data_IF_675964710787
#
_entry.id   IF_675964710787
#
_cell.length_a   1.000
_cell.length_b   1.000
_cell.length_c   1.000
_cell.angle_alpha   90.00
_cell.angle_beta   90.00
_cell.angle_gamma   90.00
#
_symmetry.space_group_name_H-M   'P 1'
#
loop_
_entity.id
_entity.type
_entity.pdbx_description
1 polymer ?
#
# COMPACT_ATOMS: atom_id res chain seq x y z
N UNK A 1 13.77 17.95 1.81
CA UNK A 1 13.72 16.81 0.74
C UNK A 1 12.27 17.09 0.76
N UNK A 2 12.27 17.10 -0.65
CA UNK A 2 10.93 16.81 -1.25
C UNK A 2 10.32 15.53 -1.39
N UNK A 3 8.91 15.28 -0.92
CA UNK A 3 7.77 14.36 -0.52
C UNK A 3 6.54 14.56 -1.50
N UNK A 4 6.36 13.02 -1.71
CA UNK A 4 4.83 12.85 -2.01
C UNK A 4 3.65 11.55 -1.20
N UNK A 5 3.00 12.76 -0.95
CA UNK A 5 1.81 11.51 -0.50
C UNK A 5 1.01 11.25 -1.54
N UNK A 6 0.75 10.27 -2.26
CA UNK A 6 -0.47 10.15 -2.57
C UNK A 6 -1.36 9.89 -1.54
N UNK A 7 -2.08 10.77 -1.59
CA UNK A 7 -3.75 10.91 -1.06
C UNK A 7 -4.53 10.79 -1.67
N UNK A 8 -5.28 9.55 -1.38
CA UNK A 8 -6.43 9.53 -2.21
C UNK A 8 -7.83 10.52 -1.72
N UNK A 9 -8.69 10.59 -2.55
CA UNK A 9 -10.49 10.96 -2.29
C UNK A 9 -10.74 10.20 -0.95
N UNK A 10 -10.50 8.96 -0.21
CA UNK A 10 -11.01 8.01 0.55
C UNK A 10 -9.72 8.55 1.74
N UNK A 11 -9.09 9.34 2.24
CA UNK A 11 -8.35 9.84 3.43
C UNK A 11 -8.57 9.13 4.46
N UNK A 12 -9.94 8.83 4.98
CA UNK A 12 -10.41 8.34 6.10
C UNK A 12 -10.47 6.92 6.18
N UNK A 13 -9.87 6.33 5.38
CA UNK A 13 -10.03 4.93 5.40
C UNK A 13 -8.57 3.79 6.03
N UNK A 14 -7.69 4.75 5.28
CA UNK A 14 -6.38 3.64 5.28
C UNK A 14 -5.12 4.48 5.41
N UNK A 15 -4.84 5.69 4.82
CA UNK A 15 -3.75 5.78 4.47
C UNK A 15 -3.23 6.87 5.93
N UNK A 16 -3.96 7.49 6.30
CA UNK A 16 -3.84 8.21 7.91
C UNK A 16 -3.44 9.98 7.59
N UNK A 17 -2.91 10.09 6.11
CA UNK A 17 -2.47 12.01 5.95
C UNK A 17 -0.85 11.09 6.29
N UNK A 18 -0.10 9.99 6.39
CA UNK A 18 1.13 10.10 6.46
C UNK A 18 2.02 10.58 5.14
N UNK A 19 2.64 11.00 5.32
CA UNK A 19 3.66 11.29 4.24
C UNK A 19 4.78 10.42 3.79
N UNK A 20 5.02 10.20 2.18
CA UNK A 20 6.01 9.22 1.89
C UNK A 20 7.37 10.03 1.40
N UNK A 21 8.15 10.01 1.85
CA UNK A 21 9.55 10.58 1.55
C UNK A 21 10.00 9.72 0.19
N UNK A 22 10.27 10.47 -0.83
CA UNK A 22 11.14 10.72 -2.21
C UNK A 22 12.15 10.57 -2.26
N UNK A 23 12.44 11.68 -2.04
CA UNK A 23 13.87 12.57 -2.55
C UNK A 23 13.89 12.98 -0.68
N UNK A 24 15.19 12.80 -0.60
CA UNK A 24 15.94 12.93 1.17
C UNK A 24 16.30 14.25 1.09
N UNK A 25 16.71 15.24 1.65
CA UNK A 25 17.05 16.45 2.43
C UNK A 25 18.56 16.37 2.10
N UNK A 26 19.02 17.33 1.58
CA UNK A 26 20.16 17.21 1.04
C UNK A 26 21.14 16.09 -0.31
N UNK A 27 19.67 16.01 -0.93
CA UNK A 27 19.89 15.17 -2.44
C UNK A 27 20.45 16.09 -3.15
N UNK A 28 21.56 15.64 -3.84
CA UNK A 28 22.39 16.23 -4.85
C UNK A 28 21.57 16.36 -6.02
N UNK A 29 21.56 17.40 -6.94
CA UNK A 29 20.30 18.17 -7.93
C UNK A 29 21.64 17.91 -9.38
N UNK A 30 21.43 17.88 -10.42
CA UNK A 30 19.74 16.77 -10.81
C UNK A 30 19.39 15.77 -10.03
N UNK A 31 18.61 15.48 -10.41
CA UNK A 31 18.18 13.83 -9.46
C UNK A 31 16.49 13.72 -10.13
N UNK A 32 16.40 12.23 -9.82
CA UNK A 32 15.41 12.02 -10.76
C UNK A 32 15.26 10.17 -9.45
N UNK A 33 13.94 10.58 -8.94
CA UNK A 33 13.18 9.37 -8.13
C UNK A 33 11.34 9.13 -8.34
N UNK A 34 11.60 7.21 -8.25
CA UNK A 34 9.95 7.53 -8.72
C UNK A 34 9.82 6.15 -7.24
N UNK A 35 8.55 6.38 -7.14
CA UNK A 35 7.76 5.21 -6.31
C UNK A 35 6.54 4.85 -7.18
N UNK A 36 6.05 3.56 -7.09
CA UNK A 36 4.61 2.86 -7.11
C UNK A 36 3.88 3.27 -5.55
N UNK A 37 2.34 4.02 -6.21
CA UNK A 37 1.50 3.98 -5.11
C UNK A 37 0.65 3.11 -5.64
N UNK A 38 -0.78 2.76 -4.68
CA UNK A 38 -1.75 2.02 -5.51
C UNK A 38 -2.79 3.03 -4.80
N UNK A 39 -4.43 2.14 -5.23
CA UNK A 39 -5.51 2.44 -4.85
C UNK A 39 -6.07 1.87 -3.05
N UNK A 40 -6.88 2.76 -2.57
CA UNK A 40 -7.57 2.12 -1.30
C UNK A 40 -8.36 1.85 -0.94
N UNK A 41 -9.54 1.99 -2.08
CA UNK A 41 -10.65 1.61 -2.27
C UNK A 41 -10.80 1.38 -3.55
N UNK A 42 -11.77 -0.53 -3.52
CA UNK A 42 -12.22 -0.94 -4.33
C UNK A 42 -13.09 -0.33 -5.82
N UNK A 43 -12.53 -0.36 -6.92
CA UNK A 43 -13.43 0.86 -7.91
C UNK A 43 -12.91 1.74 -8.18
N UNK A 44 -11.75 2.02 -6.94
CA UNK A 44 -11.16 3.57 -6.98
C UNK A 44 -10.82 4.46 -8.27
N UNK A 45 -11.27 5.13 -9.16
CA UNK A 45 -10.57 5.24 -10.57
C UNK A 45 -10.39 6.75 -10.93
N UNK A 46 -9.70 7.50 -9.89
CA UNK A 46 -8.80 8.50 -9.41
C UNK A 46 -8.10 8.52 -8.38
N UNK A 47 -6.98 8.89 -8.02
CA UNK A 47 -5.76 9.60 -7.80
C UNK A 47 -5.49 10.86 -7.56
N UNK A 48 -5.31 11.53 -6.16
CA UNK A 48 -5.06 12.63 -6.17
C UNK A 48 -3.34 12.57 -5.20
N UNK A 49 -2.91 13.43 -6.00
CA UNK A 49 -1.14 13.57 -5.77
C UNK A 49 -0.95 14.87 -4.97
N UNK A 50 -0.46 14.89 -3.91
CA UNK A 50 -0.18 15.72 -3.32
C UNK A 50 1.41 16.19 -2.55
N UNK A 51 1.57 16.79 -3.24
CA UNK A 51 3.08 17.03 -3.71
C UNK A 51 3.73 18.04 -1.99
N UNK A 52 4.52 17.41 -1.62
CA UNK A 52 4.84 17.89 0.07
C UNK A 52 6.34 18.74 0.06
N UNK A 53 6.59 19.39 0.91
CA UNK A 53 8.26 19.29 1.22
C UNK A 53 8.12 19.76 3.10
N UNK A 54 8.89 19.19 3.66
CA UNK A 54 9.30 18.94 4.83
C UNK A 54 10.11 17.58 5.60
N UNK A 55 9.74 17.87 6.57
CA UNK A 55 10.63 17.02 7.84
C UNK A 55 9.49 15.76 8.73
N UNK A 56 8.30 16.43 8.68
CA UNK A 56 6.90 15.87 9.70
C UNK A 56 6.63 15.01 8.77
N UNK A 57 6.24 13.71 9.84
CA UNK A 57 5.33 12.50 9.12
C UNK A 57 3.81 12.75 8.86
N UNK A 58 3.30 13.59 9.19
CA UNK A 58 1.93 13.72 8.40
C UNK A 58 2.59 14.48 7.87
N UNK A 59 1.72 14.45 6.18
CA UNK A 59 1.20 15.76 5.22
C UNK A 59 0.67 17.14 5.71
N UNK A 60 -0.02 17.11 6.18
CA UNK A 60 -0.99 17.99 6.98
C UNK A 60 0.24 19.20 7.47
N UNK A 61 0.97 18.73 8.41
CA UNK A 61 2.06 19.11 9.03
C UNK A 61 3.43 19.83 8.22
N UNK A 62 3.53 19.33 6.36
CA UNK A 62 3.98 20.02 5.46
C UNK A 62 3.97 20.80 5.34
N UNK A 63 4.77 21.50 4.13
CA UNK A 63 4.29 22.69 3.44
C UNK A 63 4.19 22.12 1.68
N UNK A 64 2.56 21.90 1.43
CA UNK A 64 1.79 21.63 0.09
C UNK A 64 2.79 22.50 -0.77
N UNK A 65 3.32 21.78 -1.77
CA UNK A 65 4.01 22.33 -2.76
C UNK A 65 3.00 22.89 -4.29
N UNK A 66 2.14 21.46 -4.10
CA UNK A 66 1.24 21.25 -5.01
C UNK A 66 0.19 20.03 -4.75
N UNK A 67 -0.66 20.15 -6.05
CA UNK A 67 -1.93 18.74 -5.84
C UNK A 67 -2.44 18.78 -7.26
N UNK A 68 -2.52 17.75 -7.41
CA UNK A 68 -3.23 17.45 -8.71
C UNK A 68 -3.63 15.91 -9.00
N UNK A 69 -4.92 15.61 -10.07
CA UNK A 69 -5.57 14.58 -9.81
C UNK A 69 -4.90 13.95 -11.36
N UNK A 70 -4.88 12.36 -10.54
CA UNK A 70 -4.78 11.85 -11.94
C UNK A 70 -6.25 10.47 -11.97
N UNK A 71 -7.00 10.70 -13.00
CA UNK A 71 -8.24 10.49 -13.43
C UNK A 71 -8.03 9.32 -14.46
N UNK A 72 -9.60 8.06 -14.83
CA UNK A 72 -9.23 6.91 -15.89
C UNK A 72 -8.92 6.17 -15.20
N UNK A 73 -8.51 5.63 -14.16
CA UNK A 73 -7.51 4.48 -13.50
C UNK A 73 -9.17 3.45 -13.94
N UNK A 74 -8.47 2.41 -14.29
CA UNK A 74 -9.64 1.41 -14.71
C UNK A 74 -9.87 0.99 -13.04
N UNK A 75 -11.31 0.56 -13.22
CA UNK A 75 -12.04 0.17 -11.68
C UNK A 75 -10.91 -1.40 -11.42
N UNK A 76 -11.35 -1.47 -10.54
CA UNK A 76 -9.99 -2.73 -9.70
C UNK A 76 -10.18 -2.77 -8.06
N UNK A 77 -10.23 -4.00 -7.83
CA UNK A 77 -9.40 -3.85 -6.72
C UNK A 77 -8.68 -3.29 -5.74
N UNK A 78 -8.73 -2.82 -4.74
CA UNK A 78 -8.19 -1.76 -3.78
C UNK A 78 -6.36 -2.90 -3.81
N UNK A 79 -5.15 -1.59 -4.09
CA UNK A 79 -4.12 -2.37 -4.34
C UNK A 79 -3.52 -3.23 -5.22
N UNK A 80 -4.34 -3.36 -6.44
CA UNK A 80 -3.97 -3.81 -7.95
C UNK A 80 -3.64 -2.65 -8.86
N UNK A 81 -4.06 -1.70 -8.97
CA UNK A 81 -3.61 -0.96 -9.78
C UNK A 81 -2.59 0.00 -9.25
N UNK A 82 -1.66 0.16 -10.03
CA UNK A 82 -0.43 0.49 -10.22
C UNK A 82 -0.02 2.15 -10.17
N UNK A 83 0.01 3.06 -10.04
CA UNK A 83 0.86 4.49 -9.62
C UNK A 83 1.87 4.84 -9.86
N UNK A 84 3.03 5.15 -10.94
CA UNK A 84 4.09 5.44 -10.17
C UNK A 84 3.93 7.20 -10.29
N UNK A 85 4.59 7.17 -9.14
CA UNK A 85 4.97 8.72 -9.03
C UNK A 85 6.75 8.98 -9.36
N UNK A 86 7.01 10.01 -10.10
CA UNK A 86 8.00 10.48 -10.24
C UNK A 86 8.80 11.84 -9.90
N UNK A 87 9.58 12.18 -9.58
CA UNK A 87 10.05 12.86 -9.26
C UNK A 87 11.27 13.43 -10.03
N UNK A 88 11.03 14.72 -10.92
CA UNK A 88 12.26 15.29 -11.63
C UNK A 88 12.94 16.63 -11.20
N UNK A 89 14.31 16.35 -10.23
CA UNK A 89 14.45 18.07 -10.26
C UNK A 89 15.62 18.30 -11.15
N UNK A 90 15.49 19.20 -12.10
CA UNK A 90 16.41 19.53 -12.39
C UNK A 90 17.73 20.52 -12.15
N UNK A 91 18.91 21.02 -12.47
CA UNK A 91 20.14 21.80 -12.07
C UNK A 91 19.24 22.54 -11.62
N UNK A 92 18.79 23.36 -11.67
CA UNK A 92 17.87 24.64 -11.41
C UNK A 92 16.97 24.50 -10.40
N UNK A 93 17.01 23.74 -9.74
CA UNK A 93 15.92 23.19 -8.66
C UNK A 93 14.34 23.22 -9.23
N UNK A 94 14.28 22.87 -10.49
CA UNK A 94 12.64 23.03 -11.02
C UNK A 94 12.00 21.37 -10.78
N UNK A 95 11.46 21.46 -9.75
CA UNK A 95 10.97 19.81 -9.77
C UNK A 95 9.61 19.77 -10.53
N UNK A 96 9.87 18.30 -11.61
CA UNK A 96 8.58 18.03 -12.73
C UNK A 96 8.13 16.68 -11.66
N UNK A 97 7.03 16.87 -11.13
CA UNK A 97 5.97 15.73 -10.34
C UNK A 97 5.09 14.88 -11.53
N UNK A 98 5.37 13.88 -12.15
CA UNK A 98 4.63 12.95 -12.86
C UNK A 98 3.68 11.67 -12.49
N UNK A 99 2.68 11.33 -12.46
CA UNK A 99 2.01 9.99 -11.59
C UNK A 99 1.58 9.46 -13.31
N UNK A 100 1.72 8.26 -13.74
CA UNK A 100 1.35 7.34 -14.33
C UNK A 100 0.56 6.32 -13.81
N UNK A 101 -0.91 6.14 -14.01
CA UNK A 101 -0.83 4.64 -14.52
C UNK A 101 -0.33 3.66 -15.13
N UNK A 102 0.60 2.62 -14.45
CA UNK A 102 0.65 1.59 -16.09
C UNK A 102 0.55 0.44 -16.13
N UNK A 103 -1.02 0.56 -15.51
CA UNK A 103 -2.38 -0.26 -16.63
C UNK A 103 -2.83 0.57 -17.93
N UNK A 104 -3.28 1.69 -17.60
CA UNK A 104 -4.21 2.53 -18.47
C UNK A 104 -2.77 3.42 -19.24
N UNK A 105 -1.55 3.23 -18.78
CA UNK A 105 -1.11 4.61 -19.27
C UNK A 105 -1.26 6.03 -19.49
N UNK A 106 -2.09 6.28 -18.87
CA UNK A 106 -2.54 7.38 -18.73
C UNK A 106 -1.80 8.76 -17.66
N UNK A 107 -1.07 9.66 -17.47
CA UNK A 107 -0.38 10.41 -16.96
C UNK A 107 -1.07 12.04 -16.70
N UNK A 108 -0.24 12.84 -15.73
CA UNK A 108 -0.68 13.61 -15.35
C UNK A 108 0.82 14.08 -15.14
N UNK A 109 0.69 15.76 -15.11
CA UNK A 109 2.03 15.89 -14.85
C UNK A 109 2.27 18.02 -13.75
N UNK A 110 2.89 17.96 -12.72
CA UNK A 110 2.82 19.22 -12.63
C UNK A 110 4.45 19.94 -12.33
N UNK A 111 4.07 20.98 -12.81
CA UNK A 111 5.90 21.98 -12.40
C UNK A 111 6.27 22.39 -11.07
N UNK A 112 6.66 22.35 -10.52
CA UNK A 112 6.41 23.44 -9.59
C UNK A 112 7.52 24.34 -9.58
N UNK A 113 7.92 25.50 -9.52
CA UNK A 113 8.93 26.75 -9.51
C UNK A 113 9.86 26.59 -8.07
N UNK A 114 11.41 26.97 -8.70
CA UNK A 114 12.23 26.37 -8.00
C UNK A 114 11.57 27.73 -6.46
N UNK A 115 11.15 28.76 -6.70
CA UNK A 115 10.93 29.68 -5.56
C UNK A 115 9.80 29.63 -4.63
N UNK A 116 8.83 28.43 -5.01
CA UNK A 116 7.91 28.10 -4.44
C UNK A 116 8.30 26.88 -3.34
N UNK A 117 9.06 27.03 -3.16
CA UNK A 117 9.55 25.90 -1.74
C UNK A 117 10.05 26.42 -0.05
N UNK A 118 10.22 25.92 0.42
CA UNK A 118 10.41 26.70 1.97
C UNK A 118 11.77 27.39 2.04
N UNK A 119 11.63 28.55 2.71
CA UNK A 119 13.01 29.83 2.81
C UNK A 119 13.90 28.46 3.90
N UNK A 120 14.84 28.96 4.05
CA UNK A 120 15.99 28.27 5.28
C UNK A 120 15.83 28.71 6.15
N UNK A 121 14.85 29.60 6.46
CA UNK A 121 14.38 30.33 7.89
C UNK A 121 13.39 29.33 8.55
N UNK A 122 12.35 28.63 7.13
CA UNK A 122 11.02 28.22 7.90
C UNK A 122 11.36 26.68 7.65
N UNK A 123 12.95 26.12 6.70
CA UNK A 123 13.56 24.78 6.86
C UNK A 123 14.28 24.35 8.32
N UNK A 124 14.65 25.43 8.76
CA UNK A 124 15.50 25.21 10.31
C UNK A 124 14.33 25.52 11.19
N UNK A 125 12.81 25.79 11.22
CA UNK A 125 12.28 26.38 12.21
C UNK A 125 11.37 24.35 12.12
N UNK A 126 10.97 23.98 10.91
CA UNK A 126 10.82 22.17 10.62
C UNK A 126 11.93 21.88 11.09
N UNK A 127 12.56 21.69 11.10
CA UNK A 127 13.42 20.83 11.43
C UNK A 127 13.50 20.54 13.27
N UNK A 128 13.36 21.92 13.60
CA UNK A 128 13.51 21.80 14.91
C UNK A 128 12.12 21.02 15.89
N UNK A 129 10.74 21.94 15.22
CA UNK A 129 9.66 21.26 15.07
C UNK A 129 9.33 19.22 14.99
N UNK A 130 10.08 19.32 14.15
CA UNK A 130 10.25 17.74 13.49
C UNK A 130 11.17 17.58 14.42
N UNK A 131 12.01 17.75 15.32
CA UNK A 131 12.87 16.96 16.83
C UNK A 131 12.19 17.15 17.41
N UNK A 132 11.59 18.08 18.18
CA UNK A 132 10.87 18.55 18.96
C UNK A 132 9.73 17.75 19.18
N UNK A 133 8.55 17.22 17.99
CA UNK A 133 7.62 16.47 18.01
C UNK A 133 7.73 14.89 17.61
N UNK A 134 9.10 14.39 17.46
CA UNK A 134 9.78 13.32 16.88
C UNK A 134 9.16 12.24 17.60
N UNK A 135 9.05 11.73 18.98
CA UNK A 135 8.59 10.52 19.44
C UNK A 135 7.24 10.56 19.03
N UNK A 136 6.39 11.83 19.47
CA UNK A 136 4.98 12.15 19.13
C UNK A 136 4.29 11.72 17.95
N UNK A 137 5.05 12.38 16.97
CA UNK A 137 4.59 11.80 15.22
C UNK A 137 4.93 9.97 15.26
N UNK A 138 6.27 9.61 15.88
CA UNK A 138 6.49 8.33 15.29
C UNK A 138 5.61 7.20 16.04
N UNK A 139 4.59 7.80 16.92
CA UNK A 139 4.11 6.74 18.05
C UNK A 139 2.84 7.20 16.90
N UNK A 140 1.83 8.09 16.70
CA UNK A 140 1.34 8.46 15.95
C UNK A 140 1.07 7.80 14.44
N UNK A 141 2.16 7.68 13.60
CA UNK A 141 2.64 7.12 12.63
C UNK A 141 2.59 5.66 12.60
N UNK A 142 3.00 5.02 13.82
CA UNK A 142 2.79 3.59 14.23
C UNK A 142 0.99 3.16 14.99
N UNK A 143 0.68 3.84 15.08
CA UNK A 143 -0.86 4.04 15.38
C UNK A 143 -1.82 3.72 13.91
N UNK A 144 -1.19 4.64 12.95
CA UNK A 144 -2.32 4.70 12.12
C UNK A 144 -1.67 3.68 10.78
N UNK A 145 -0.19 3.07 11.10
CA UNK A 145 0.19 2.18 9.74
C UNK A 145 -0.42 0.80 10.53
N UNK A 146 -0.70 0.38 12.22
CA UNK A 146 -1.23 -0.52 12.53
C UNK A 146 -2.96 -0.54 12.32
N UNK A 147 -3.41 0.10 12.37
CA UNK A 147 -4.91 0.25 11.89
C UNK A 147 -4.90 0.09 10.52
N UNK A 148 -4.22 0.71 9.77
CA UNK A 148 -3.96 0.11 7.71
C UNK A 148 -4.01 -1.01 8.15
N UNK A 149 -2.49 -1.83 8.82
CA UNK A 149 -2.46 -3.29 8.57
C UNK A 149 -3.92 -4.31 9.08
N UNK A 150 -4.43 -3.75 10.12
CA UNK A 150 -5.62 -4.56 10.48
C UNK A 150 -6.78 -4.08 9.67
N UNK A 151 -6.49 -3.36 8.91
CA UNK A 151 -7.87 -3.23 7.57
C UNK A 151 -7.82 -4.17 6.75
N UNK A 152 -6.21 -3.90 6.40
CA UNK A 152 -5.85 -4.46 4.92
C UNK A 152 -5.71 -6.58 5.40
N UNK A 153 -6.00 -7.04 7.12
CA UNK A 153 -5.98 -8.14 7.58
C UNK A 153 -7.11 -8.71 7.69
N UNK A 154 -7.96 -7.62 8.13
CA UNK A 154 -9.49 -7.78 8.25
C UNK A 154 -9.80 -7.98 6.39
N UNK A 155 -9.71 -7.36 5.65
CA UNK A 155 -10.11 -8.10 4.12
C UNK A 155 -9.96 -8.71 3.61
N UNK A 156 -8.22 -8.65 3.72
CA UNK A 156 -7.53 -9.99 3.18
C UNK A 156 -8.15 -11.64 3.76
N UNK A 157 -8.53 -11.62 4.88
CA UNK A 157 -8.83 -12.63 6.16
C UNK A 157 -10.23 -12.77 5.35
N UNK A 158 -10.94 -11.88 4.96
CA UNK A 158 -12.83 -12.09 4.98
C UNK A 158 -13.12 -12.53 3.72
N UNK A 159 -11.86 -11.87 2.76
CA UNK A 159 -11.89 -12.58 1.33
C UNK A 159 -11.53 -13.91 0.95
N UNK A 160 -10.47 -14.44 1.89
CA UNK A 160 -9.59 -16.47 1.89
C UNK A 160 -10.80 -16.79 2.62
N UNK A 161 -11.79 -16.38 3.17
CA UNK A 161 -12.98 -17.11 3.85
C UNK A 161 -13.41 -17.62 3.05
N UNK A 162 -14.26 -16.12 2.74
CA UNK A 162 -15.11 -16.51 1.27
C UNK A 162 -14.48 -18.01 -0.03
N UNK A 163 -13.94 -17.58 -0.66
CA UNK A 163 -12.86 -18.30 -1.44
C UNK A 163 -12.64 -19.64 -1.58
N UNK A 164 -12.73 -19.99 0.30
CA UNK A 164 -13.02 -21.45 0.78
C UNK A 164 -14.18 -21.71 0.91
N UNK A 165 -15.01 -21.08 1.30
CA UNK A 165 -16.17 -22.04 1.04
C UNK A 165 -16.49 -23.08 0.01
N UNK A 166 -16.90 -23.60 1.09
CA UNK A 166 -17.38 -25.53 0.47
C UNK A 166 -16.28 -26.59 -0.06
N UNK A 167 -14.82 -25.92 0.40
CA UNK A 167 -13.53 -26.72 -0.15
C UNK A 167 -13.45 -27.59 0.89
N UNK A 168 -13.98 -27.32 2.23
CA UNK A 168 -13.53 -28.63 2.97
C UNK A 168 -12.94 -28.48 3.93
N UNK A 169 -12.28 -27.08 4.17
CA UNK A 169 -11.54 -26.37 5.51
C UNK A 169 -12.28 -25.69 6.44
N UNK A 170 -13.49 -26.36 6.88
CA UNK A 170 -14.30 -25.93 8.08
C UNK A 170 -13.54 -25.31 9.37
N UNK A 171 -12.60 -27.04 10.00
CA UNK A 171 -12.41 -26.01 11.31
C UNK A 171 -10.77 -24.52 10.92
N UNK A 172 -10.28 -24.96 9.95
CA UNK A 172 -9.10 -23.83 9.62
C UNK A 172 -10.32 -22.53 9.05
N UNK A 173 -11.01 -22.51 8.35
CA UNK A 173 -12.31 -21.24 8.73
C UNK A 173 -13.05 -20.76 9.36
N UNK A 174 -13.35 -21.64 10.37
CA UNK A 174 -13.91 -21.40 11.90
C UNK A 174 -12.94 -20.89 12.81
N UNK A 175 -11.57 -21.21 12.80
CA UNK A 175 -10.67 -20.85 13.64
C UNK A 175 -9.99 -19.21 12.64
N UNK A 176 -10.26 -19.18 11.80
CA UNK A 176 -9.65 -17.73 11.07
C UNK A 176 -10.99 -16.92 11.70
N UNK A 177 -12.20 -17.18 11.21
CA UNK A 177 -13.58 -16.32 11.67
C UNK A 177 -13.26 -16.05 13.16
N UNK A 178 -13.05 -16.48 13.63
CA UNK A 178 -13.03 -16.52 15.25
C UNK A 178 -11.79 -15.43 15.38
N UNK A 179 -10.60 -15.62 15.46
CA UNK A 179 -9.78 -14.89 14.94
C UNK A 179 -10.29 -13.13 14.18
N UNK A 180 -10.86 -13.46 13.21
CA UNK A 180 -11.49 -12.04 12.51
C UNK A 180 -12.13 -11.21 13.38
N UNK A 181 -13.22 -12.05 14.15
CA UNK A 181 -14.18 -11.49 15.06
C UNK A 181 -13.60 -10.73 15.93
N UNK A 182 -12.08 -11.62 16.58
CA UNK A 182 -11.89 -11.04 17.82
C UNK A 182 -10.97 -9.83 17.91
N UNK A 183 -10.25 -9.60 16.56
CA UNK A 183 -9.56 -8.48 15.44
C UNK A 183 -10.43 -7.48 16.08
N UNK A 184 -11.67 -7.20 15.36
CA UNK A 184 -12.91 -6.69 15.22
C UNK A 184 -13.11 -6.06 16.07
N UNK A 185 -13.45 -6.88 17.51
CA UNK A 185 -13.94 -6.41 18.62
C UNK A 185 -12.47 -5.52 19.30
N UNK A 186 -11.06 -5.93 18.94
CA UNK A 186 -10.34 -4.97 19.42
C UNK A 186 -10.07 -3.40 18.42
N UNK A 187 -10.53 -3.88 17.43
CA UNK A 187 -10.45 -2.54 16.38
C UNK A 187 -11.77 -1.89 17.10
N UNK A 188 -12.76 -2.01 17.29
CA UNK A 188 -13.44 -1.35 17.82
C UNK A 188 -13.42 -0.28 19.62
N UNK A 189 -12.43 -1.03 20.02
CA UNK A 189 -12.25 -0.95 21.72
C UNK A 189 -11.04 0.66 21.39
N UNK A 190 -10.26 0.15 20.63
CA UNK A 190 -9.28 1.31 20.02
C UNK A 190 -8.06 1.12 20.94
N UNK A 191 -8.08 -0.13 21.86
CA UNK A 191 -6.50 -0.50 22.38
C UNK A 191 -5.35 -1.32 21.02
N UNK A 192 -4.71 -0.69 20.77
CA UNK A 192 -3.38 -0.64 20.46
C UNK A 192 -2.58 -1.84 20.60
N UNK A 193 -2.37 -2.54 21.79
CA UNK A 193 -1.90 -3.60 22.42
C UNK A 193 -2.67 -4.76 21.93
N UNK A 194 -4.35 -4.64 22.27
CA UNK A 194 -4.97 -5.65 22.32
C UNK A 194 -5.00 -5.72 20.64
N UNK A 195 -4.81 -4.72 19.37
CA UNK A 195 -5.07 -4.99 18.30
C UNK A 195 -3.79 -5.41 17.76
N UNK A 196 -2.61 -5.32 18.34
CA UNK A 196 -0.96 -6.27 17.40
C UNK A 196 -1.66 -7.23 17.92
N UNK A 197 -1.90 -7.77 19.41
CA UNK A 197 -2.11 -9.07 20.19
C UNK A 197 -3.03 -10.39 19.13
N UNK A 198 -4.02 -9.63 18.80
CA UNK A 198 -5.39 -9.80 17.73
C UNK A 198 -4.80 -10.19 16.03
N UNK A 199 -4.34 -8.84 16.20
CA UNK A 199 -3.43 -9.22 14.17
C UNK A 199 -2.90 -10.26 14.39
N UNK A 200 -1.78 -10.65 15.26
CA UNK A 200 -0.80 -11.90 14.81
C UNK A 200 -1.55 -12.63 15.34
N UNK A 201 -2.80 -13.13 15.97
CA UNK A 201 -3.36 -14.29 16.11
C UNK A 201 -4.14 -14.50 14.68
N UNK A 202 -4.40 -13.40 13.98
CA UNK A 202 -5.37 -13.89 12.90
C UNK A 202 -4.52 -13.99 11.56
N UNK A 203 -3.28 -13.11 12.02
CA UNK A 203 -2.89 -13.77 10.74
C UNK A 203 -1.58 -15.24 10.33
N UNK A 204 -1.37 -16.19 11.99
CA UNK A 204 -1.36 -17.08 12.08
C UNK A 204 -2.53 -18.36 11.87
N UNK A 205 -3.86 -17.94 12.02
CA UNK A 205 -5.38 -17.86 11.51
C UNK A 205 -5.19 -18.25 10.02
N UNK A 206 -5.27 -16.96 9.53
CA UNK A 206 -5.45 -16.81 7.92
C UNK A 206 -3.89 -17.83 7.23
N UNK A 207 -2.81 -17.62 7.41
CA UNK A 207 -2.14 -18.37 6.86
C UNK A 207 -2.22 -19.96 7.04
N UNK A 208 -2.57 -20.52 8.50
CA UNK A 208 -3.27 -22.13 8.17
C UNK A 208 -4.15 -22.01 6.90
N UNK A 209 -4.76 -21.48 6.67
CA UNK A 209 -5.78 -21.01 5.61
C UNK A 209 -5.48 -21.21 4.60
N UNK A 210 -4.60 -20.47 4.09
CA UNK A 210 -4.16 -20.44 2.92
C UNK A 210 -2.78 -21.40 2.33
N UNK A 211 -2.77 -22.00 3.47
CA UNK A 211 -1.15 -23.22 2.91
C UNK A 211 -2.68 -24.44 2.72
N UNK A 212 -3.75 -24.61 3.29
CA UNK A 212 -4.88 -25.68 3.11
C UNK A 212 -5.25 -25.41 1.56
N UNK A 213 -5.46 -24.46 1.21
CA UNK A 213 -5.73 -23.94 -0.16
C UNK A 213 -4.77 -24.11 -1.09
N UNK A 214 -3.31 -23.62 -0.86
CA UNK A 214 -2.35 -23.79 -1.75
C UNK A 214 -2.28 -25.44 -2.09
N UNK A 215 -2.34 -26.33 -0.46
CA UNK A 215 -2.39 -27.58 -0.64
C UNK A 215 -2.95 -28.36 -1.46
N UNK A 216 -4.60 -28.00 -1.32
CA UNK A 216 -5.47 -28.43 -2.35
C UNK A 216 -5.31 -28.41 -3.82
N UNK A 217 -4.88 -26.62 -4.26
CA UNK A 217 -4.62 -26.55 -5.18
C UNK A 217 -3.40 -27.35 -6.05
N UNK A 218 -2.63 -27.68 -5.58
CA UNK A 218 -1.34 -28.17 -5.74
C UNK A 218 -1.63 -29.91 -5.81
N UNK A 219 -2.22 -29.87 -5.08
CA UNK A 219 -2.64 -31.80 -5.55
C UNK A 219 -3.67 -32.08 -6.25
N UNK A 220 -4.57 -30.98 -6.59
CA UNK A 220 -5.43 -30.79 -7.99
C UNK A 220 -4.92 -30.65 -9.21
N UNK A 221 -3.52 -29.95 -9.64
CA UNK A 221 -2.95 -30.07 -10.10
C UNK A 221 -2.22 -31.56 -10.82
N UNK A 222 -1.31 -31.53 -9.25
CA UNK A 222 -0.66 -33.29 -9.53
C UNK A 222 -1.63 -34.15 -10.17
N UNK A 223 -2.39 -34.02 -9.48
CA UNK A 223 -3.78 -35.20 -10.04
C UNK A 223 -3.99 -34.63 -11.71
N UNK A 224 -4.23 -33.97 -11.96
CA UNK A 224 -4.50 -33.68 -13.69
C UNK A 224 -3.33 -33.92 -14.20
N UNK A 225 -1.99 -33.61 -14.08
CA UNK A 225 -0.89 -33.82 -14.66
C UNK A 225 -1.03 -35.36 -14.93
N UNK A 226 -1.02 -36.28 -13.73
CA UNK A 226 -1.09 -37.24 -13.90
C UNK A 226 -2.43 -38.17 -14.62
N UNK A 227 -2.93 -37.49 -14.68
CA UNK A 227 -4.27 -38.35 -15.38
C UNK A 227 -3.80 -37.98 -16.99
N UNK A 228 -3.47 -36.60 -17.30
CA UNK A 228 -2.89 -36.21 -18.64
C UNK A 228 -1.60 -37.01 -19.08
N UNK A 229 -0.99 -37.71 -18.19
CA UNK A 229 0.68 -37.90 -18.21
C UNK A 229 -0.01 -39.65 -18.76
N UNK A 230 -1.14 -40.34 -18.03
CA UNK A 230 -1.58 -41.67 -18.33
C UNK A 230 -2.39 -41.60 -19.70
N UNK A 231 -2.74 -40.43 -20.39
CA UNK A 231 -3.11 -40.66 -21.75
C UNK A 231 -2.57 -39.94 -22.70
N UNK A 232 -1.36 -39.34 -22.41
CA UNK A 232 -0.78 -38.60 -23.68
C UNK A 232 1.14 -39.36 -23.25
N UNK A 233 1.34 -40.46 -22.96
CA UNK A 233 2.38 -41.23 -22.29
C UNK A 233 3.51 -41.21 -23.83
N UNK A 234 2.80 -41.57 -24.71
CA UNK A 234 3.71 -41.35 -26.12
C UNK A 234 3.58 -40.05 -26.84
N UNK A 235 2.75 -39.16 -26.11
CA UNK A 235 3.51 -37.64 -26.69
C UNK A 235 4.37 -36.84 -26.02
N UNK A 236 4.66 -37.06 -24.38
CA UNK A 236 5.51 -36.51 -23.76
C UNK A 236 7.38 -36.64 -24.11
N UNK A 237 7.23 -37.97 -24.78
CA UNK A 237 8.46 -38.11 -25.51
C UNK A 237 9.28 -37.33 -27.12
N UNK A 238 8.08 -36.50 -27.56
CA UNK A 238 8.13 -35.52 -28.39
C UNK A 238 8.14 -34.25 -27.76
N UNK A 239 8.06 -33.55 -26.80
CA UNK A 239 7.86 -32.71 -26.10
C UNK A 239 9.44 -32.29 -25.76
N UNK A 240 10.34 -33.16 -25.27
CA UNK A 240 11.61 -33.14 -24.37
C UNK A 240 12.46 -32.88 -24.93
N UNK A 241 12.47 -33.05 -26.28
CA UNK A 241 13.34 -32.57 -27.38
C UNK A 241 14.49 -31.23 -27.13
#
# INVERSE_FOLDING_TARGET
GYSSAASDVYKRQTMGGVMTKIIDRNTTIPTKKSQIFSTAADGQTQVEVNVLQGEREFARDNKQLGLFKLDGIAPAPRGIPQIEVTFDIDKNGIVSVKAKDLGTQKEQTIVIQSNSGLTDEEIDRMMKDAEANAEADKKRKEEVDLRNEVDQAIFATEKTIKETEGKGFDTERDAAQSALDDLKKAQESGNLDDMKAKLEALNEKAQALAVKLYEQAAAAQQAQAGAEGAQTADNLSLIHI
#
